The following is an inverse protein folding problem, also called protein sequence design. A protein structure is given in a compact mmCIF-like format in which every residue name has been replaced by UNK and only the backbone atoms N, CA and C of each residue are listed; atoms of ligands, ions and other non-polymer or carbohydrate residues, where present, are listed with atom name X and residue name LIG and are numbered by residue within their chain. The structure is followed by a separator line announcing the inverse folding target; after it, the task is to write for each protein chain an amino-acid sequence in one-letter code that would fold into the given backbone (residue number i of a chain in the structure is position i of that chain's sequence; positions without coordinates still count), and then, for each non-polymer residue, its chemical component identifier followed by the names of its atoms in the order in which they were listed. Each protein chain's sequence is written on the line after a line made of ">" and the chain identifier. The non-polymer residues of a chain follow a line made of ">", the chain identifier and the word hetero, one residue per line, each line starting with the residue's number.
data_IF_089220652766
#
_entry.id   IF_089220652766
#
_cell.length_a   1.000
_cell.length_b   1.000
_cell.length_c   1.000
_cell.angle_alpha   90.00
_cell.angle_beta   90.00
_cell.angle_gamma   90.00
#
_symmetry.space_group_name_H-M   'P 1'
#
loop_
_entity.id
_entity.type
_entity.pdbx_description
1 polymer ?
#
# COMPACT_ATOMS: atom_id res chain seq x y z
N UNK A 1 11.11 20.10 61.21
CA UNK A 1 10.37 20.63 59.86
C UNK A 1 11.00 20.20 58.73
N UNK A 2 10.25 19.58 57.54
CA UNK A 2 10.63 19.87 56.36
C UNK A 2 9.75 18.66 55.41
N UNK A 3 8.45 20.08 54.82
CA UNK A 3 7.37 19.34 53.70
C UNK A 3 8.47 19.18 52.48
N UNK A 4 8.47 17.61 51.86
CA UNK A 4 9.10 17.87 50.80
C UNK A 4 7.65 17.24 49.78
N UNK A 5 7.39 18.57 48.80
CA UNK A 5 6.24 18.19 47.98
C UNK A 5 6.83 17.95 46.89
N UNK A 6 6.14 16.93 46.59
CA UNK A 6 6.57 16.18 45.17
C UNK A 6 5.31 16.66 44.29
N UNK A 7 6.27 17.35 42.96
CA UNK A 7 5.42 17.85 42.18
C UNK A 7 5.40 16.90 41.19
N UNK A 8 4.20 16.27 40.81
CA UNK A 8 3.71 14.87 39.91
C UNK A 8 3.40 16.16 38.51
N UNK A 9 4.62 16.37 37.88
CA UNK A 9 4.19 17.00 36.25
C UNK A 9 3.83 15.87 35.36
N UNK A 10 2.74 15.82 35.67
CA UNK A 10 1.39 14.93 34.09
C UNK A 10 1.52 15.57 33.05
N UNK A 11 2.69 14.69 32.53
CA UNK A 11 2.70 15.44 31.35
C UNK A 11 1.32 14.28 30.15
N UNK A 12 -0.07 14.94 30.06
CA UNK A 12 -0.31 14.23 28.93
C UNK A 12 -0.61 14.88 28.09
N UNK A 13 0.41 14.32 27.00
CA UNK A 13 0.63 14.25 25.52
C UNK A 13 -0.90 13.74 24.66
N UNK A 14 -1.15 14.97 24.52
CA UNK A 14 -3.01 14.53 23.74
C UNK A 14 -2.67 14.33 22.09
N UNK A 15 -2.28 13.27 21.69
CA UNK A 15 -1.86 12.97 20.33
C UNK A 15 -3.16 12.95 19.30
N UNK A 16 -3.33 14.00 19.20
CA UNK A 16 -4.14 14.58 18.21
C UNK A 16 -4.44 13.37 17.13
N UNK A 17 -5.38 12.46 16.54
CA UNK A 17 -5.66 11.28 15.77
C UNK A 17 -6.00 12.09 14.71
N UNK A 18 -5.57 12.91 14.06
CA UNK A 18 -6.44 12.46 12.66
C UNK A 18 -7.75 11.57 12.22
N UNK A 19 -8.74 11.48 11.82
CA UNK A 19 -9.35 10.37 11.41
C UNK A 19 -9.03 9.28 10.31
N UNK A 20 -8.41 10.60 9.37
CA UNK A 20 -7.78 9.40 8.20
C UNK A 20 -6.29 8.70 8.10
N UNK A 21 -6.05 8.95 9.38
CA UNK A 21 -4.57 8.53 9.57
C UNK A 21 -4.42 7.53 10.68
N UNK A 22 -5.54 7.82 11.49
CA UNK A 22 -6.14 6.29 12.53
C UNK A 22 -6.33 5.11 11.64
N UNK A 23 -7.31 5.03 10.51
CA UNK A 23 -7.72 4.11 9.62
C UNK A 23 -6.79 4.04 8.76
N UNK A 24 -5.84 4.08 9.03
CA UNK A 24 -4.36 3.60 7.90
C UNK A 24 -3.61 3.09 8.81
N UNK A 25 -2.90 3.34 9.93
CA UNK A 25 -2.30 2.70 10.94
C UNK A 25 -2.90 1.46 11.41
N UNK A 26 -3.98 1.48 11.44
CA UNK A 26 -5.07 0.31 12.15
C UNK A 26 -4.98 -1.13 10.70
N UNK A 27 -5.30 -0.46 9.81
CA UNK A 27 -5.49 -1.31 8.41
C UNK A 27 -3.55 -2.12 8.21
N UNK A 28 -2.85 -0.83 8.15
CA UNK A 28 -1.24 -1.14 8.49
C UNK A 28 -1.37 -2.18 9.81
N UNK A 29 -1.17 -2.40 10.76
CA UNK A 29 -1.47 -3.20 11.71
C UNK A 29 -1.53 -4.25 11.22
N UNK A 30 -3.43 -4.53 10.43
CA UNK A 30 -3.93 -5.27 11.25
C UNK A 30 -3.07 -6.64 9.70
N UNK A 31 -2.63 -5.70 8.52
CA UNK A 31 -2.21 -6.58 7.62
C UNK A 31 -0.54 -7.05 8.58
N UNK A 32 0.21 -6.44 9.18
CA UNK A 32 1.57 -7.32 9.79
C UNK A 32 1.01 -7.95 10.89
N UNK A 33 -0.03 -8.05 11.74
CA UNK A 33 -0.43 -9.26 12.30
C UNK A 33 -0.89 -9.98 11.91
N UNK A 34 -1.31 -10.46 10.69
CA UNK A 34 -1.78 -11.72 9.93
C UNK A 34 -0.46 -12.89 9.51
N UNK A 35 0.65 -11.73 9.86
CA UNK A 35 1.76 -12.69 9.22
C UNK A 35 1.80 -13.53 8.40
N UNK A 36 1.71 -13.23 7.27
CA UNK A 36 1.31 -14.02 6.02
C UNK A 36 2.89 -14.26 4.67
N UNK A 37 3.90 -14.85 5.53
CA UNK A 37 4.99 -14.78 4.94
C UNK A 37 4.99 -14.93 3.38
N UNK A 38 3.68 -15.80 2.54
CA UNK A 38 4.21 -16.38 1.37
C UNK A 38 2.80 -16.18 0.82
N UNK A 39 2.43 -15.29 -0.26
CA UNK A 39 0.71 -15.21 -0.79
C UNK A 39 0.83 -14.79 -2.11
N UNK A 40 0.32 -15.02 -2.94
CA UNK A 40 0.07 -14.34 -4.54
C UNK A 40 -1.41 -13.61 -4.74
N UNK A 41 -1.15 -12.96 -5.69
CA UNK A 41 -2.10 -12.08 -5.79
C UNK A 41 -2.00 -10.94 -7.49
N UNK A 42 -3.29 -10.72 -7.92
CA UNK A 42 -3.23 -10.05 -8.81
C UNK A 42 -3.47 -8.44 -8.92
N UNK A 43 -2.28 -7.59 -9.86
CA UNK A 43 -1.97 -6.32 -9.04
C UNK A 43 -2.42 -5.73 -10.84
N UNK A 44 -3.56 -4.83 -10.53
CA UNK A 44 -3.61 -3.91 -11.99
C UNK A 44 -3.29 -2.56 -11.31
N UNK A 45 -2.26 -2.04 -12.60
CA UNK A 45 -2.26 -0.74 -12.27
C UNK A 45 -2.82 0.10 -13.21
N UNK A 46 -4.19 1.07 -12.82
CA UNK A 46 -4.69 1.69 -13.48
C UNK A 46 -4.33 3.07 -13.50
N UNK A 47 -3.66 3.35 -15.17
CA UNK A 47 -3.66 4.43 -16.12
C UNK A 47 -3.45 4.59 -17.41
N UNK A 48 -3.29 5.42 -18.13
CA UNK A 48 -2.54 5.89 -19.48
C UNK A 48 -1.47 5.56 -19.82
N UNK A 49 -1.16 4.54 -19.20
CA UNK A 49 0.75 4.10 -19.47
C UNK A 49 0.58 3.12 -20.40
N UNK A 50 2.10 3.06 -21.07
CA UNK A 50 2.24 2.34 -22.27
C UNK A 50 2.14 0.94 -21.80
N UNK A 51 2.08 0.44 -20.18
CA UNK A 51 2.17 -1.26 -20.54
C UNK A 51 0.97 -1.75 -20.09
N UNK A 52 -0.45 -0.66 -19.68
CA UNK A 52 -1.86 -0.81 -19.73
C UNK A 52 -1.85 -2.19 -20.37
N UNK A 53 -1.77 -2.60 -21.20
CA UNK A 53 -1.90 -4.60 -22.21
C UNK A 53 -0.97 -5.35 -21.26
N UNK A 54 -0.75 -5.33 -20.24
CA UNK A 54 0.01 -6.36 -19.57
C UNK A 54 -0.79 -7.06 -18.06
N UNK A 55 -1.39 -6.26 -17.48
CA UNK A 55 -2.41 -6.00 -16.44
C UNK A 55 -3.57 -6.65 -17.08
N UNK A 56 -4.19 -7.95 -15.51
CA UNK A 56 -3.07 -7.51 -14.25
C UNK A 56 -1.70 -8.32 -14.16
N UNK A 57 -0.86 -7.65 -13.17
CA UNK A 57 0.14 -8.60 -13.32
C UNK A 57 0.20 -9.85 -12.44
N UNK A 58 0.58 -10.63 -12.52
CA UNK A 58 0.07 -12.22 -10.94
C UNK A 58 1.66 -11.83 -10.69
N UNK A 59 1.33 -11.57 -9.01
CA UNK A 59 2.82 -11.48 -8.36
C UNK A 59 2.58 -12.40 -7.32
N UNK A 60 3.97 -13.05 -7.15
CA UNK A 60 4.25 -13.98 -5.72
C UNK A 60 5.49 -13.47 -5.06
N UNK A 61 4.30 -13.58 -3.24
CA UNK A 61 5.79 -12.88 -2.10
C UNK A 61 6.02 -13.66 -1.39
N UNK A 62 7.33 -14.43 -1.56
CA UNK A 62 7.60 -14.96 0.01
C UNK A 62 8.24 -13.90 0.87
N UNK A 63 8.33 -14.20 2.30
CA UNK A 63 9.18 -13.62 3.00
C UNK A 63 8.99 -11.96 2.79
N UNK A 64 8.44 -11.07 2.56
CA UNK A 64 8.31 -10.05 1.33
C UNK A 64 8.99 -9.78 0.63
N UNK A 65 9.84 -10.70 -0.11
CA UNK A 65 10.56 -10.45 -1.47
C UNK A 65 9.27 -10.90 -2.82
N UNK A 66 9.75 -10.84 -3.72
CA UNK A 66 8.69 -11.31 -4.89
C UNK A 66 9.76 -11.75 -5.62
N UNK A 67 8.99 -13.55 -5.49
CA UNK A 67 9.58 -14.66 -5.97
C UNK A 67 9.19 -14.93 -7.47
N UNK A 68 7.97 -14.09 -7.92
CA UNK A 68 7.41 -14.66 -9.55
C UNK A 68 6.69 -13.02 -9.61
N UNK A 69 6.71 -12.43 -10.81
CA UNK A 69 5.83 -11.73 -11.23
C UNK A 69 5.90 -12.07 -12.96
N UNK A 70 4.76 -12.49 -13.26
CA UNK A 70 4.09 -12.43 -14.66
C UNK A 70 3.31 -11.10 -14.74
N UNK A 71 3.06 -11.42 -16.21
CA UNK A 71 2.37 -10.39 -17.14
C UNK A 71 0.54 -11.00 -17.67
N UNK A 72 -0.11 -10.55 -17.64
CA UNK A 72 -1.57 -11.00 -18.61
C UNK A 72 -1.24 -12.56 -19.56
N UNK A 73 -0.25 -12.29 -19.95
CA UNK A 73 -0.26 -13.08 -20.92
C UNK A 73 1.02 -14.25 -20.73
N UNK A 74 1.12 -14.06 -19.25
CA UNK A 74 2.63 -15.32 -18.65
C UNK A 74 4.13 -14.66 -19.22
N UNK A 75 4.51 -13.81 -19.86
CA UNK A 75 5.46 -12.96 -20.06
C UNK A 75 6.32 -12.78 -18.70
N UNK A 76 7.06 -13.62 -18.32
CA UNK A 76 8.25 -13.25 -16.77
C UNK A 76 8.68 -11.94 -17.07
N UNK A 77 8.17 -11.16 -16.24
CA UNK A 77 9.01 -10.62 -15.70
C UNK A 77 10.09 -10.23 -14.66
N UNK A 78 11.51 -10.33 -15.09
CA UNK A 78 12.40 -9.78 -15.02
C UNK A 78 13.44 -8.30 -15.11
N UNK A 79 14.60 -8.45 -14.03
CA UNK A 79 14.73 -7.47 -14.21
C UNK A 79 15.66 -6.19 -15.49
N UNK A 80 15.84 -7.33 -16.74
CA UNK A 80 15.96 -6.90 -18.03
C UNK A 80 14.72 -5.92 -18.48
N UNK A 81 13.31 -6.49 -17.89
CA UNK A 81 12.08 -5.87 -18.16
C UNK A 81 12.34 -4.00 -18.40
N UNK A 82 12.12 -3.63 -19.71
CA UNK A 82 12.17 -1.63 -19.30
C UNK A 82 11.48 -1.20 -18.47
N UNK A 83 9.95 -1.82 -17.87
CA UNK A 83 9.04 -1.68 -16.87
C UNK A 83 9.60 -1.93 -15.39
N UNK A 84 10.52 -2.78 -15.49
CA UNK A 84 10.42 -3.71 -14.20
C UNK A 84 10.59 -2.98 -13.05
N UNK A 85 11.60 -1.75 -12.64
CA UNK A 85 11.86 -1.24 -11.73
C UNK A 85 10.21 -0.57 -11.33
N UNK A 86 9.21 0.03 -12.40
CA UNK A 86 8.00 0.85 -12.09
C UNK A 86 6.95 -0.68 -11.45
N UNK A 87 7.36 -1.56 -11.66
CA UNK A 87 6.07 -2.62 -11.42
C UNK A 87 6.62 -3.53 -10.15
N UNK A 88 8.20 -3.36 -9.96
CA UNK A 88 8.59 -3.64 -8.36
C UNK A 88 7.87 -2.73 -7.54
N UNK A 89 8.29 -1.32 -7.76
CA UNK A 89 7.58 -0.45 -6.50
C UNK A 89 6.47 -0.67 -5.90
N UNK A 90 5.40 -1.62 -6.69
CA UNK A 90 3.96 -1.71 -6.30
C UNK A 90 3.92 -2.81 -6.11
N UNK A 91 4.37 -4.14 -6.36
CA UNK A 91 4.52 -5.60 -6.51
C UNK A 91 4.86 -6.21 -4.92
N UNK A 92 4.43 -5.09 -4.23
CA UNK A 92 3.87 -6.20 -2.56
C UNK A 92 3.09 -5.41 -1.67
N UNK A 93 2.29 -6.24 -1.23
CA UNK A 93 1.32 -5.67 -0.14
C UNK A 93 2.34 -4.21 0.72
N UNK A 94 3.41 -4.58 1.20
CA UNK A 94 4.04 -3.42 1.87
C UNK A 94 4.37 -2.22 1.28
N UNK A 95 4.90 -2.49 -0.12
CA UNK A 95 4.99 -1.47 -0.83
C UNK A 95 4.23 -0.41 -1.44
N UNK A 96 2.82 -1.17 -1.20
CA UNK A 96 1.62 -0.41 -1.63
C UNK A 96 0.98 0.54 -0.65
N UNK A 97 1.29 -0.33 1.02
CA UNK A 97 1.16 0.97 2.38
C UNK A 97 2.68 2.19 1.92
N UNK A 98 3.50 1.37 1.68
CA UNK A 98 4.67 2.73 1.74
C UNK A 98 4.23 3.69 0.75
N UNK A 99 3.30 3.25 -0.91
CA UNK A 99 3.15 4.16 -1.46
C UNK A 99 2.07 5.34 -1.06
N UNK A 100 0.95 4.39 -0.12
CA UNK A 100 0.08 5.45 0.66
C UNK A 100 0.77 6.08 1.71
N UNK A 101 1.69 6.29 2.00
CA UNK A 101 2.60 6.74 3.48
C UNK A 101 2.88 8.06 2.28
N UNK A 102 3.58 7.88 1.39
CA UNK A 102 4.32 9.01 0.64
C UNK A 102 2.98 9.89 0.36
N UNK A 103 1.94 9.48 -0.10
CA UNK A 103 0.63 10.48 -0.56
C UNK A 103 0.17 11.24 0.94
N UNK A 104 0.22 10.57 1.76
CA UNK A 104 -0.18 11.20 3.03
C UNK A 104 0.45 12.29 3.43
N UNK A 105 2.06 12.82 2.61
CA UNK A 105 3.15 13.85 2.80
C UNK A 105 2.32 14.81 2.24
N UNK A 106 1.40 14.87 1.13
CA UNK A 106 0.55 15.99 0.67
C UNK A 106 0.74 16.35 -1.13
N UNK A 107 1.02 15.36 -1.15
CA UNK A 107 1.20 15.42 -2.98
C UNK A 107 0.17 15.29 -3.89
N UNK A 108 -0.72 15.03 -3.10
CA UNK A 108 -1.81 14.70 -4.03
C UNK A 108 -3.35 15.65 -3.90
N UNK A 109 -4.28 15.97 -4.69
CA UNK A 109 -5.58 16.53 -4.60
C UNK A 109 -6.36 15.74 -3.06
N UNK A 110 -6.26 14.23 -4.00
CA UNK A 110 -6.91 13.48 -3.31
C UNK A 110 -6.39 11.68 -3.32
N UNK A 111 -6.93 11.28 -2.24
CA UNK A 111 -5.96 9.86 -1.97
C UNK A 111 -7.36 9.08 -1.42
N UNK A 112 -8.55 8.40 -2.11
CA UNK A 112 -9.50 7.09 -1.66
C UNK A 112 -8.66 5.66 -1.70
N UNK A 113 -8.99 5.23 -0.77
CA UNK A 113 -8.06 3.73 -0.59
C UNK A 113 -9.57 2.65 0.03
N UNK A 114 -9.66 1.87 -0.65
CA UNK A 114 -10.77 0.69 -0.20
C UNK A 114 -9.51 -0.86 0.55
N UNK A 115 -9.92 -0.82 1.94
CA UNK A 115 -9.06 -1.83 2.13
C UNK A 115 -9.78 -3.20 2.33
N UNK A 116 -9.25 -4.54 2.43
CA UNK A 116 -9.78 -5.62 2.38
C UNK A 116 -10.23 -5.84 4.02
N UNK A 117 -11.03 -6.73 3.88
CA UNK A 117 -12.26 -6.65 5.32
C UNK A 117 -11.65 -7.68 6.60
N UNK A 118 -11.02 -8.88 6.14
CA UNK A 118 -10.28 -9.50 6.90
C UNK A 118 -8.84 -9.27 7.27
N UNK A 119 -7.73 -9.59 6.19
CA UNK A 119 -6.55 -8.86 6.35
C UNK A 119 -6.08 -7.10 6.59
N UNK A 120 -6.88 -6.37 6.17
CA UNK A 120 -6.57 -4.78 6.20
C UNK A 120 -5.72 -4.48 5.00
N UNK A 121 -5.12 -5.01 3.53
CA UNK A 121 -4.08 -4.79 3.04
C UNK A 121 -5.12 -3.88 1.80
N UNK A 122 -4.36 -2.64 1.26
CA UNK A 122 -5.34 -2.11 0.36
C UNK A 122 -5.90 -3.03 -1.28
N UNK A 123 -7.11 -3.11 -0.84
CA UNK A 123 -7.84 -3.84 -2.45
C UNK A 123 -8.01 -2.69 -3.16
N UNK A 124 -8.14 -1.62 -3.19
CA UNK A 124 -8.01 -0.17 -4.50
C UNK A 124 -7.59 0.92 -3.77
N UNK A 125 -6.59 1.47 -4.77
CA UNK A 125 -6.43 3.15 -4.57
C UNK A 125 -6.58 3.55 -5.97
N UNK A 126 -6.77 4.94 -4.78
CA UNK A 126 -7.38 5.91 -6.09
C UNK A 126 -6.50 7.04 -5.66
N UNK A 127 -5.86 7.21 -6.57
CA UNK A 127 -5.04 9.26 -6.44
C UNK A 127 -5.05 9.97 -7.60
N UNK A 128 -5.70 10.93 -7.17
CA UNK A 128 -6.41 12.16 -7.85
C UNK A 128 -4.86 12.76 -7.31
N UNK A 129 -4.20 13.23 -8.72
CA UNK A 129 -3.09 14.58 -8.48
C UNK A 129 -3.31 15.38 -8.11
N UNK A 130 -4.47 16.28 -9.44
CA UNK A 130 -4.65 17.18 -9.50
C UNK A 130 -6.22 17.60 -9.47
N UNK A 131 -6.40 18.35 -9.02
CA UNK A 131 -7.79 18.62 -9.40
C UNK A 131 -8.61 18.82 -10.61
N UNK A 132 -9.75 18.15 -11.22
CA UNK A 132 -9.96 18.67 -12.36
C UNK A 132 -9.12 18.20 -14.16
N UNK A 133 -7.48 18.13 -13.82
CA UNK A 133 -7.21 17.50 -15.22
C UNK A 133 -7.37 15.82 -15.27
N UNK A 134 -7.64 15.75 -16.74
CA UNK A 134 -8.00 14.61 -16.87
C UNK A 134 -6.56 13.35 -17.20
N UNK A 135 -6.79 12.45 -17.16
CA UNK A 135 -5.50 11.59 -17.11
C UNK A 135 -4.28 11.56 -16.14
N UNK A 136 -4.67 12.23 -14.95
CA UNK A 136 -3.98 12.69 -14.25
C UNK A 136 -3.82 11.39 -12.92
N UNK A 137 -4.63 10.99 -13.24
CA UNK A 137 -5.59 9.26 -11.53
C UNK A 137 -4.60 8.36 -11.97
N UNK A 138 -4.26 7.37 -10.85
CA UNK A 138 -3.54 6.88 -10.91
C UNK A 138 -4.14 5.40 -9.91
N UNK A 139 -4.45 4.17 -10.11
CA UNK A 139 -5.16 3.63 -9.17
C UNK A 139 -4.31 2.25 -9.72
N UNK A 140 -4.23 2.00 -8.25
CA UNK A 140 -4.10 0.21 -7.90
C UNK A 140 -4.95 -0.97 -7.89
N UNK A 141 -5.36 -1.40 -7.92
CA UNK A 141 -6.03 -2.89 -8.05
C UNK A 141 -5.35 -4.22 -7.36
N UNK A 142 -5.32 -4.60 -6.11
CA UNK A 142 -5.18 -5.79 -5.80
C UNK A 142 -6.44 -6.90 -5.85
N UNK A 143 -6.12 -8.16 -6.38
CA UNK A 143 -7.09 -9.06 -6.73
C UNK A 143 -6.63 -10.55 -6.27
N UNK A 144 -7.52 -11.38 -6.44
CA UNK A 144 -7.47 -12.62 -6.17
C UNK A 144 -6.04 -13.05 -5.34
N UNK A 145 -6.13 -11.99 -3.71
CA UNK A 145 -5.38 -12.19 -3.03
C UNK A 145 -5.61 -14.10 -2.27
N UNK A 146 -4.20 -15.12 -2.04
CA UNK A 146 -4.10 -16.46 -1.82
C UNK A 146 -3.44 -16.52 -1.01
N UNK A 147 -3.13 -16.93 -0.09
CA UNK A 147 -2.22 -17.72 1.25
C UNK A 147 -1.14 -18.50 0.68
N UNK A 148 -0.33 -18.81 0.33
CA UNK A 148 0.06 -20.12 -0.08
C UNK A 148 0.78 -21.03 1.13
N UNK A 149 1.22 -21.73 0.71
CA UNK A 149 2.00 -22.89 1.78
C UNK A 149 3.24 -22.18 2.24
#
# INVERSE_FOLDING_TARGET
>A
MKKIVWLILTFTIVACATPGQSNFDHQQRKWQEAKIPHYRFDLRIVCYCPFRGRMPLHVEVLDGQIVSMQDVRGGVITQSDIHFEYFERHATIDRLFSLLQTYQSGKSDRVTVKFHPVYGFPERITVDRIKGAADDEIGFVVSKFEQLP
#
